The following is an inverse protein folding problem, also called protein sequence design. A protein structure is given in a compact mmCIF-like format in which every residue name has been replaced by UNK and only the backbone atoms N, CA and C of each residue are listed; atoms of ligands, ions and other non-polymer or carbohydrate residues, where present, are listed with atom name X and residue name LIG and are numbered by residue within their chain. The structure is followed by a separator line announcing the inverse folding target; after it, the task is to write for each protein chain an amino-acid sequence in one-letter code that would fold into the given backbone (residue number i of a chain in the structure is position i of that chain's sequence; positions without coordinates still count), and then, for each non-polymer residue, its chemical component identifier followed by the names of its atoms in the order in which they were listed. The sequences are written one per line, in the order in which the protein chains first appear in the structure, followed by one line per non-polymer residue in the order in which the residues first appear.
data_IF_578260632890
#
_entry.id   IF_578260632890
#
_cell.length_a   1.000
_cell.length_b   1.000
_cell.length_c   1.000
_cell.angle_alpha   90.00
_cell.angle_beta   90.00
_cell.angle_gamma   90.00
#
_symmetry.space_group_name_H-M   'P 1'
#
loop_
_entity.id
_entity.type
_entity.pdbx_description
1 polymer ?
#
# COMPACT_ATOMS: atom_id res chain seq x y z
N UNK A 1 -11.47 -3.38 -11.27
CA UNK A 1 -12.33 -3.28 -10.23
C UNK A 1 -12.21 -4.04 -8.95
N UNK A 2 -10.62 -3.39 -7.82
CA UNK A 2 -10.58 -4.41 -6.84
C UNK A 2 -9.77 -2.96 -5.70
N UNK A 3 -9.97 -3.25 -4.54
CA UNK A 3 -10.21 -3.09 -3.38
C UNK A 3 -8.62 -3.32 -2.64
N UNK A 4 -8.59 -2.13 -2.00
CA UNK A 4 -6.91 -2.56 -0.66
C UNK A 4 -7.53 -2.04 0.45
N UNK A 5 -7.47 -2.74 1.32
CA UNK A 5 -7.72 -2.27 2.87
C UNK A 5 -6.48 -1.74 3.89
N UNK A 6 -6.45 -0.37 3.95
CA UNK A 6 -5.54 0.14 4.96
C UNK A 6 -6.08 0.66 5.96
N UNK A 7 -5.76 -0.33 7.07
CA UNK A 7 -6.27 0.01 8.52
C UNK A 7 -5.15 0.46 8.91
N UNK A 8 -5.27 1.42 10.32
CA UNK A 8 -4.21 2.12 11.08
C UNK A 8 -5.02 2.07 12.27
N UNK A 9 -4.35 1.70 13.34
CA UNK A 9 -5.04 1.68 14.77
C UNK A 9 -6.59 1.83 14.84
N UNK A 10 -7.02 0.45 14.23
CA UNK A 10 -8.22 0.11 15.30
C UNK A 10 -9.60 0.70 14.88
N UNK A 11 -9.38 2.34 14.09
CA UNK A 11 -10.32 3.24 13.43
C UNK A 11 -10.48 2.75 11.64
N UNK A 12 -11.06 2.99 10.86
CA UNK A 12 -10.89 3.06 9.83
C UNK A 12 -10.52 4.90 9.36
N UNK A 13 -8.93 4.72 8.85
CA UNK A 13 -8.69 5.54 8.08
C UNK A 13 -9.60 5.53 7.05
N UNK A 14 -10.47 6.84 6.71
CA UNK A 14 -11.10 6.92 5.74
C UNK A 14 -10.63 7.30 4.30
N UNK A 15 -9.66 8.24 5.00
CA UNK A 15 -8.76 8.27 3.15
C UNK A 15 -7.38 8.19 3.65
N UNK A 16 -6.28 7.39 2.92
CA UNK A 16 -4.99 7.14 3.03
C UNK A 16 -4.11 8.11 2.96
N UNK A 17 -3.44 8.54 3.43
CA UNK A 17 -1.93 9.42 3.22
C UNK A 17 -1.09 8.09 2.88
N UNK A 18 -0.09 8.93 2.21
CA UNK A 18 1.19 8.28 1.53
C UNK A 18 1.67 7.92 2.48
N UNK A 19 2.15 7.54 3.87
CA UNK A 19 2.58 7.46 4.96
C UNK A 19 2.23 5.75 5.15
N UNK A 20 0.69 5.97 5.42
CA UNK A 20 0.21 4.85 5.30
C UNK A 20 0.00 3.68 4.67
N UNK A 21 0.67 3.82 3.26
CA UNK A 21 1.11 3.20 2.12
C UNK A 21 2.63 2.32 2.10
N UNK A 22 3.74 3.84 2.76
CA UNK A 22 4.92 3.09 3.36
C UNK A 22 5.16 2.01 4.26
N UNK A 23 4.05 2.70 5.71
CA UNK A 23 4.13 1.49 7.04
C UNK A 23 3.95 0.37 6.37
N UNK A 24 2.72 0.10 5.41
CA UNK A 24 1.93 -0.95 5.04
C UNK A 24 3.22 -1.83 4.30
N UNK A 25 3.84 -1.36 3.45
CA UNK A 25 4.69 -2.25 2.70
C UNK A 25 5.86 -2.29 3.51
N UNK A 26 6.79 -1.32 4.39
CA UNK A 26 7.89 -1.91 5.55
C UNK A 26 7.83 -3.14 6.57
N UNK A 27 5.96 -2.99 6.70
CA UNK A 27 6.02 -4.33 7.82
C UNK A 27 5.54 -5.29 6.77
N UNK A 28 5.30 -5.38 5.56
CA UNK A 28 5.19 -6.44 4.67
C UNK A 28 6.78 -7.23 4.46
N UNK A 29 7.40 -6.09 3.91
CA UNK A 29 8.82 -6.32 3.51
C UNK A 29 9.29 -6.91 4.69
N UNK A 30 9.12 -6.54 6.18
CA UNK A 30 9.83 -7.34 7.50
C UNK A 30 9.35 -8.26 7.88
N UNK A 31 8.26 -8.70 7.82
CA UNK A 31 7.44 -10.26 7.74
C UNK A 31 8.10 -11.04 6.82
N UNK A 32 8.33 -10.68 5.28
CA UNK A 32 8.91 -11.51 4.21
C UNK A 32 10.03 -11.82 4.99
N UNK A 33 11.18 -10.52 4.76
CA UNK A 33 12.64 -11.28 4.97
C UNK A 33 12.86 -12.16 6.11
N UNK A 34 11.84 -11.47 7.31
CA UNK A 34 12.21 -12.93 8.36
C UNK A 34 11.55 -13.76 8.38
N UNK A 35 10.12 -14.16 7.67
CA UNK A 35 9.69 -15.19 7.67
C UNK A 35 10.63 -16.23 6.71
N UNK A 36 11.31 -16.12 5.46
CA UNK A 36 11.38 -16.55 4.43
C UNK A 36 12.85 -16.30 3.67
N UNK A 37 13.74 -15.58 4.42
CA UNK A 37 14.77 -14.96 4.15
C UNK A 37 15.98 -15.30 5.06
N UNK A 38 15.04 -15.35 6.62
CA UNK A 38 16.40 -15.52 7.87
C UNK A 38 16.76 -14.12 7.96
N UNK A 39 16.77 -13.12 7.59
CA UNK A 39 16.96 -11.87 7.41
C UNK A 39 16.34 -10.54 8.29
N UNK A 40 17.07 -10.16 9.34
CA UNK A 40 16.48 -8.51 9.68
C UNK A 40 16.90 -7.78 8.58
N UNK A 41 15.46 -7.21 8.25
CA UNK A 41 16.13 -5.76 6.90
C UNK A 41 16.47 -4.52 8.19
N UNK A 42 17.92 -4.50 7.77
CA UNK A 42 18.77 -3.38 8.67
C UNK A 42 18.17 -1.87 8.11
N UNK A 43 17.49 -1.29 7.93
CA UNK A 43 16.19 -0.33 7.53
C UNK A 43 15.97 0.63 8.45
N UNK A 44 16.08 2.00 8.45
CA UNK A 44 15.61 3.14 9.23
C UNK A 44 14.52 3.40 9.31
N UNK A 45 13.06 2.59 9.61
CA UNK A 45 12.03 2.64 9.54
C UNK A 45 11.26 3.71 10.01
N UNK A 46 12.07 4.42 10.90
CA UNK A 46 11.32 5.16 11.70
C UNK A 46 11.66 6.51 10.57
N UNK A 47 12.68 6.73 10.14
CA UNK A 47 13.09 8.12 9.27
C UNK A 47 12.06 7.78 8.01
N UNK A 48 12.31 6.51 7.21
CA UNK A 48 11.52 6.52 6.33
C UNK A 48 9.91 7.08 6.05
N UNK A 49 9.12 6.43 7.53
CA UNK A 49 7.94 6.25 7.60
C UNK A 49 7.77 7.94 7.91
N UNK A 50 8.41 8.89 9.17
CA UNK A 50 8.78 10.14 9.14
C UNK A 50 9.09 11.01 7.76
N UNK A 51 9.84 10.81 6.47
CA UNK A 51 10.02 11.78 5.61
C UNK A 51 8.91 11.32 4.40
N UNK A 52 8.10 10.34 4.46
CA UNK A 52 7.01 9.52 3.55
C UNK A 52 6.04 10.85 4.14
N UNK A 53 6.06 11.54 5.09
CA UNK A 53 4.98 12.46 5.78
C UNK A 53 5.24 13.46 4.51
N UNK A 54 5.82 14.09 4.07
CA UNK A 54 6.23 15.22 3.27
C UNK A 54 5.61 15.04 1.95
N UNK A 55 5.44 14.06 1.48
CA UNK A 55 4.19 13.75 0.13
C UNK A 55 2.75 14.16 0.76
N UNK A 56 2.49 14.74 -0.40
CA UNK A 56 1.15 14.99 -0.25
C UNK A 56 0.08 14.53 -1.02
N UNK A 57 -1.26 14.02 -0.34
CA UNK A 57 -1.96 13.95 -1.66
C UNK A 57 -2.84 15.09 -2.31
N UNK A 58 -2.75 14.80 -3.38
CA UNK A 58 -3.98 15.84 -4.62
C UNK A 58 -4.53 16.04 -5.02
N UNK A 59 -5.40 14.33 -4.88
CA UNK A 59 -6.61 14.02 -5.47
C UNK A 59 -6.90 12.29 -4.92
N UNK A 60 -8.26 11.87 -4.52
CA UNK A 60 -8.35 10.80 -3.81
C UNK A 60 -10.02 10.37 -4.65
N UNK A 61 -10.10 9.60 -5.35
CA UNK A 61 -11.31 9.04 -6.09
C UNK A 61 -11.33 7.77 -5.16
N UNK A 62 -11.26 7.43 -4.17
CA UNK A 62 -11.06 6.11 -3.43
C UNK A 62 -12.52 6.08 -2.84
N UNK A 63 -13.14 4.95 -2.78
CA UNK A 63 -14.54 4.44 -1.74
C UNK A 63 -13.66 3.13 -1.09
N UNK A 64 -14.77 3.38 -0.35
CA UNK A 64 -14.17 2.07 0.98
C UNK A 64 -15.69 1.06 0.51
N UNK A 65 -14.98 -0.23 0.35
CA UNK A 65 -16.06 -1.45 0.00
C UNK A 65 -16.19 -2.63 0.89
N UNK A 66 -16.82 -2.59 1.60
CA UNK A 66 -16.86 -4.04 2.25
C UNK A 66 -17.83 -5.01 1.04
N UNK A 67 -17.35 -6.21 1.53
CA UNK A 67 -17.70 -7.35 1.64
C UNK A 67 -17.77 -8.52 2.43
N UNK A 68 -18.78 -9.43 2.02
CA UNK A 68 -18.60 -10.55 3.29
C UNK A 68 -18.26 -11.80 2.67
N UNK A 69 -17.02 -12.37 3.14
CA UNK A 69 -17.22 -14.16 2.99
C UNK A 69 -17.50 -14.81 4.09
N UNK A 70 -18.24 -16.02 3.36
CA UNK A 70 -18.05 -16.98 4.77
C UNK A 70 -17.03 -18.19 4.16
N UNK A 71 -16.23 -17.61 5.89
CA UNK A 71 -15.61 -19.06 6.52
C UNK A 71 -15.57 -20.59 6.57
N UNK A 72 -15.28 -20.98 5.64
CA UNK A 72 -15.73 -22.46 6.01
C UNK A 72 -15.22 -23.18 7.33
N UNK A 73 -13.97 -23.23 7.43
CA UNK A 73 -12.94 -22.99 8.29
C UNK A 73 -13.80 -22.59 9.94
N UNK A 74 -14.28 -21.64 9.55
CA UNK A 74 -14.79 -20.54 11.22
C UNK A 74 -16.15 -20.87 11.41
N UNK A 75 -16.76 -21.33 10.29
CA UNK A 75 -18.17 -21.36 9.77
C UNK A 75 -18.65 -20.33 10.59
N UNK A 76 -18.18 -18.87 10.20
CA UNK A 76 -18.25 -17.30 10.71
C UNK A 76 -18.53 -16.48 9.28
N UNK A 77 -19.20 -15.73 8.88
CA UNK A 77 -19.08 -14.34 8.13
C UNK A 77 -18.34 -13.03 8.40
N UNK A 78 -17.25 -13.43 7.66
CA UNK A 78 -15.93 -12.35 7.74
C UNK A 78 -16.22 -11.37 6.88
N UNK A 79 -16.30 -9.82 7.15
CA UNK A 79 -16.26 -8.61 6.74
C UNK A 79 -14.77 -8.04 6.28
N UNK A 80 -14.25 -7.81 5.38
CA UNK A 80 -13.60 -7.71 4.47
C UNK A 80 -13.85 -6.53 4.06
N UNK A 81 -13.50 -5.43 4.37
CA UNK A 81 -13.34 -4.16 3.61
C UNK A 81 -12.22 -3.45 3.56
N UNK A 82 -11.63 -2.56 2.05
CA UNK A 82 -10.80 -1.99 2.10
C UNK A 82 -11.01 -0.81 1.18
N UNK A 83 -10.37 0.28 0.67
CA UNK A 83 -10.39 0.83 -0.22
C UNK A 83 -9.86 0.58 -2.30
N UNK A 84 -11.51 1.27 -2.95
CA UNK A 84 -11.14 0.68 -4.36
C UNK A 84 -11.27 2.09 -4.87
N UNK A 85 -10.20 2.36 -5.88
CA UNK A 85 -10.08 3.36 -6.97
C UNK A 85 -8.28 4.27 -7.25
N UNK A 86 -8.48 5.47 -6.94
CA UNK A 86 -7.29 6.18 -7.58
C UNK A 86 -7.15 7.33 -6.14
N UNK A 87 -5.55 7.21 -5.90
CA UNK A 87 -5.22 8.42 -5.07
C UNK A 87 -4.27 8.88 -5.93
N UNK A 88 -3.81 10.30 -5.92
CA UNK A 88 -2.37 11.43 -6.94
C UNK A 88 -1.76 11.58 -5.53
N UNK A 89 -0.53 11.44 -5.31
CA UNK A 89 0.59 11.80 -4.28
C UNK A 89 1.58 12.81 -5.03
N UNK A 90 1.37 13.87 -4.54
CA UNK A 90 3.38 14.88 -5.00
C UNK A 90 3.93 15.05 -3.94
N UNK A 91 5.23 15.09 -4.28
CA UNK A 91 6.44 15.39 -3.56
C UNK A 91 7.51 14.53 -4.19
N UNK A 92 8.84 14.62 -3.24
CA UNK A 92 9.48 14.01 -3.82
C UNK A 92 9.39 12.00 -3.13
N UNK A 93 9.55 10.98 -4.54
CA UNK A 93 9.32 9.91 -4.04
C UNK A 93 10.67 9.14 -4.28
N UNK A 94 11.71 9.88 -4.36
CA UNK A 94 12.82 9.23 -5.34
C UNK A 94 13.45 7.60 -4.14
N UNK A 95 13.28 8.00 -2.84
CA UNK A 95 13.74 7.14 -1.44
C UNK A 95 12.48 5.89 -1.36
N UNK A 96 11.32 6.26 -2.05
CA UNK A 96 10.69 5.23 -1.85
C UNK A 96 10.15 4.93 -3.11
N UNK A 97 10.44 4.90 -3.98
CA UNK A 97 10.58 4.20 -5.47
C UNK A 97 10.85 2.57 -5.47
N UNK A 98 11.90 1.86 -4.49
CA UNK A 98 11.90 0.83 -4.47
C UNK A 98 11.08 -0.05 -3.82
N UNK A 99 10.28 0.53 -2.40
CA UNK A 99 9.31 0.53 -1.89
C UNK A 99 8.00 0.22 -2.80
N UNK A 100 7.85 0.74 -3.42
CA UNK A 100 6.88 1.32 -4.39
C UNK A 100 7.01 0.24 -5.22
N UNK A 101 7.99 -0.36 -5.86
CA UNK A 101 8.13 -1.18 -7.23
C UNK A 101 8.29 -2.52 -6.40
N UNK A 102 8.58 -2.77 -4.73
CA UNK A 102 7.79 -4.04 -4.28
C UNK A 102 6.59 -4.06 -3.83
N UNK A 103 5.64 -3.38 -3.80
CA UNK A 103 4.12 -3.04 -3.53
C UNK A 103 3.57 -3.39 -4.26
N UNK A 104 3.89 -3.30 -5.81
CA UNK A 104 2.78 -3.33 -6.86
C UNK A 104 3.16 -5.39 -7.07
N UNK A 105 4.30 -5.66 -6.94
CA UNK A 105 4.78 -7.59 -6.67
C UNK A 105 3.52 -7.70 -5.87
N UNK A 106 3.88 -7.51 -4.69
CA UNK A 106 3.69 -7.86 -3.19
C UNK A 106 2.46 -8.14 -2.86
N UNK A 107 1.76 -6.70 -3.29
CA UNK A 107 0.33 -6.08 -2.58
C UNK A 107 0.29 -5.76 -1.23
N UNK A 108 -0.30 -5.11 -0.97
CA UNK A 108 -0.57 -4.16 0.47
C UNK A 108 -1.73 -4.04 1.37
N UNK A 109 -1.47 -4.33 2.35
CA UNK A 109 -2.50 -4.29 3.91
C UNK A 109 -2.50 -5.94 4.33
N UNK A 110 -3.58 -5.96 5.28
CA UNK A 110 -3.71 -7.24 5.50
C UNK A 110 -4.58 -8.50 4.82
N UNK A 111 -5.03 -8.03 4.02
CA UNK A 111 -5.74 -9.38 3.46
C UNK A 111 -5.20 -9.30 1.81
N UNK A 112 -3.80 -8.97 1.96
CA UNK A 112 -3.01 -9.42 0.95
C UNK A 112 -3.10 -10.86 0.25
N UNK A 113 -2.60 -11.27 1.31
CA UNK A 113 -3.04 -13.06 0.82
C UNK A 113 -4.11 -13.74 0.05
N UNK A 114 -4.99 -12.58 0.31
CA UNK A 114 -6.67 -12.56 -0.79
C UNK A 114 -6.73 -12.39 -1.91
N UNK A 115 -5.49 -11.72 -2.52
CA UNK A 115 -5.38 -11.23 -3.72
C UNK A 115 -5.98 -9.42 -3.58
N UNK A 116 -5.87 -9.08 -2.43
CA UNK A 116 -6.50 -7.46 -2.15
C UNK A 116 -4.88 -6.57 -2.00
N UNK A 117 -5.11 -5.19 -2.55
CA UNK A 117 -4.46 -4.31 -2.01
C UNK A 117 -3.29 -4.35 -3.14
N UNK A 118 -3.29 -5.36 -4.16
CA UNK A 118 -3.16 -4.81 -6.19
C UNK A 118 -3.05 -3.36 -6.07
N UNK A 119 -1.72 -2.37 -6.44
CA UNK A 119 -1.83 -1.10 -6.75
C UNK A 119 -1.23 -0.85 -8.21
N UNK A 120 -1.43 -0.34 -9.02
CA UNK A 120 -0.84 0.14 -10.30
C UNK A 120 0.14 1.43 -9.96
N UNK A 121 0.79 1.79 -10.41
CA UNK A 121 1.75 3.36 -10.43
C UNK A 121 1.38 3.28 -11.66
N UNK A 122 0.26 4.41 -12.11
CA UNK A 122 0.60 5.37 -13.36
C UNK A 122 0.93 6.55 -13.41
N UNK A 123 2.35 6.74 -13.79
CA UNK A 123 2.81 8.19 -14.33
C UNK A 123 3.84 8.55 -13.32
N UNK A 124 4.55 8.09 -13.20
CA UNK A 124 5.67 8.88 -12.73
C UNK A 124 5.95 10.11 -13.43
N UNK A 125 5.19 11.42 -13.58
CA UNK A 125 5.56 12.49 -14.21
C UNK A 125 6.64 13.33 -13.22
N UNK A 126 7.80 13.31 -13.68
CA UNK A 126 8.94 14.58 -13.48
C UNK A 126 7.91 15.78 -13.28
N UNK A 127 8.63 16.86 -12.26
CA UNK A 127 8.69 17.97 -12.23
C UNK A 127 8.33 18.88 -13.64
N UNK A 128 9.13 18.16 -14.91
CA UNK A 128 8.25 18.74 -16.22
C UNK A 128 7.40 17.80 -17.14
N UNK A 129 6.37 17.03 -16.36
CA UNK A 129 5.41 16.41 -16.57
C UNK A 129 5.87 15.14 -18.07
N UNK A 130 7.10 14.70 -17.90
CA UNK A 130 7.39 13.57 -18.36
C UNK A 130 7.17 12.29 -17.93
N UNK A 131 6.36 11.39 -19.18
CA UNK A 131 5.50 9.59 -18.45
C UNK A 131 6.94 9.01 -18.48
N UNK A 132 7.08 8.79 -17.48
CA UNK A 132 8.23 7.08 -17.28
C UNK A 132 7.42 6.00 -18.04
N UNK A 133 7.48 5.69 -18.98
CA UNK A 133 6.90 4.48 -19.89
C UNK A 133 8.19 3.30 -19.81
N UNK A 134 7.95 2.58 -18.82
CA UNK A 134 8.90 1.52 -18.22
C UNK A 134 8.42 0.62 -19.49
N UNK A 135 8.65 -0.12 -20.75
CA UNK A 135 8.66 -1.64 -21.70
C UNK A 135 9.11 -2.39 -20.93
N UNK A 136 8.48 -3.44 -20.57
CA UNK A 136 9.24 -4.97 -20.64
C UNK A 136 7.93 -5.54 -20.58
#
# INVERSE_FOLDING_TARGET
TRTAECKFNEHLVQEPEFHHLIRALLRRLSSLSYFHCDMKLDLDFRGLIERSQSIRKTSSALSWHDWERYSSRQKQRMTLGGFVGSATFAGDFHEFLPLLAWGEVLHVGKAASFGLGRYEIRGLANEKGERFVERT
#
